data_IF_680048004341
#
_entry.id   IF_680048004341
#
_cell.length_a   1.000
_cell.length_b   1.000
_cell.length_c   1.000
_cell.angle_alpha   90.00
_cell.angle_beta   90.00
_cell.angle_gamma   90.00
#
_symmetry.space_group_name_H-M   'P 1'
#
loop_
_entity.id
_entity.type
_entity.pdbx_description
1 polymer ?
#
# COMPACT_ATOMS: atom_id res chain seq x y z
N UNK A 1 14.34 -8.92 -19.87
CA UNK A 1 15.10 -9.86 -19.47
C UNK A 1 14.80 -11.44 -19.53
N UNK A 2 14.99 -11.70 -20.00
CA UNK A 2 14.69 -13.55 -20.07
C UNK A 2 14.56 -14.44 -18.75
N UNK A 3 13.65 -14.49 -17.99
CA UNK A 3 13.19 -15.58 -16.93
C UNK A 3 13.36 -17.00 -18.09
N UNK A 4 14.09 -17.70 -18.02
CA UNK A 4 14.04 -19.02 -18.06
C UNK A 4 13.69 -20.02 -17.42
N UNK A 5 12.10 -20.55 -17.25
CA UNK A 5 11.13 -21.29 -16.29
C UNK A 5 11.86 -22.48 -17.22
N UNK A 6 11.88 -23.64 -16.92
CA UNK A 6 12.79 -24.71 -16.43
C UNK A 6 11.90 -25.92 -16.36
N UNK A 7 10.43 -26.10 -15.23
CA UNK A 7 9.75 -26.74 -15.16
C UNK A 7 8.09 -25.97 -14.35
N UNK A 8 7.41 -26.21 -14.30
CA UNK A 8 6.39 -26.35 -13.52
C UNK A 8 6.43 -27.27 -12.92
N UNK A 9 6.13 -26.86 -11.06
CA UNK A 9 6.47 -25.60 -10.64
C UNK A 9 8.07 -24.96 -10.75
N UNK A 10 8.25 -23.49 -10.81
CA UNK A 10 9.33 -22.87 -11.24
C UNK A 10 9.81 -21.98 -10.18
N UNK A 11 10.70 -21.95 -9.95
CA UNK A 11 11.24 -20.48 -9.12
C UNK A 11 12.20 -19.45 -10.37
N UNK A 12 11.87 -18.07 -9.85
CA UNK A 12 12.74 -17.60 -11.02
C UNK A 12 12.64 -16.07 -10.03
N UNK A 13 13.82 -15.10 -10.59
CA UNK A 13 14.24 -13.68 -9.85
C UNK A 13 13.73 -12.71 -10.98
N UNK A 14 13.03 -12.00 -10.76
CA UNK A 14 12.67 -10.84 -11.31
C UNK A 14 13.59 -9.16 -11.04
N UNK A 15 14.71 -9.29 -11.37
CA UNK A 15 15.92 -8.04 -11.10
C UNK A 15 14.59 -6.75 -10.91
N UNK A 16 15.05 -6.18 -9.79
CA UNK A 16 14.90 -5.22 -9.17
C UNK A 16 13.63 -4.88 -9.59
N UNK A 17 12.40 -6.38 -9.63
CA UNK A 17 11.07 -6.06 -9.35
C UNK A 17 10.13 -4.94 -8.44
N UNK A 18 10.65 -5.29 -6.99
CA UNK A 18 10.33 -4.57 -5.52
C UNK A 18 10.41 -3.08 -5.85
N UNK A 19 11.68 -2.92 -6.55
CA UNK A 19 12.04 -1.34 -7.38
C UNK A 19 11.41 -0.44 -7.64
N UNK A 20 10.76 -1.75 -8.99
CA UNK A 20 10.39 -0.93 -9.84
C UNK A 20 8.54 -0.63 -9.64
N UNK A 21 8.02 -2.26 -8.87
CA UNK A 21 6.71 -1.99 -8.37
C UNK A 21 6.76 -0.82 -7.43
N UNK A 22 7.73 -0.47 -5.85
CA UNK A 22 7.89 0.98 -5.38
C UNK A 22 7.75 1.44 -6.24
N UNK A 23 8.70 2.16 -7.10
CA UNK A 23 8.84 3.44 -8.33
C UNK A 23 7.06 3.16 -8.71
N UNK A 24 6.67 2.92 -9.56
CA UNK A 24 5.07 2.82 -9.81
C UNK A 24 4.10 3.13 -9.12
N UNK A 25 4.09 2.51 -8.26
CA UNK A 25 3.28 2.98 -6.99
C UNK A 25 3.13 4.16 -6.45
N UNK A 26 4.15 4.66 -6.35
CA UNK A 26 4.72 5.98 -6.06
C UNK A 26 4.72 6.67 -6.28
N UNK A 27 4.89 6.93 -7.84
CA UNK A 27 4.39 7.80 -9.35
C UNK A 27 3.06 7.50 -9.85
N UNK A 28 2.01 6.75 -9.15
CA UNK A 28 0.57 7.11 -8.97
C UNK A 28 0.33 8.12 -8.30
N UNK A 29 -0.96 8.83 -9.10
CA UNK A 29 -1.25 10.32 -9.25
C UNK A 29 -2.62 10.14 -7.78
N UNK A 30 -3.15 8.95 -7.50
CA UNK A 30 -3.90 7.89 -6.31
C UNK A 30 -2.81 8.34 -5.22
N UNK A 31 -2.03 7.88 -5.21
CA UNK A 31 -0.69 7.90 -4.15
C UNK A 31 -0.58 8.96 -3.23
N UNK A 32 -0.01 10.08 -4.51
CA UNK A 32 0.21 11.20 -4.25
C UNK A 32 -0.77 11.95 -3.40
N UNK A 33 -1.98 11.84 -3.94
CA UNK A 33 -2.78 12.47 -3.45
C UNK A 33 -3.41 12.31 -1.67
N UNK A 34 -3.57 10.88 -1.73
CA UNK A 34 -4.08 9.91 -0.34
C UNK A 34 -2.52 10.32 0.17
N UNK A 35 -1.41 10.52 0.26
CA UNK A 35 -0.54 10.71 0.85
C UNK A 35 -0.95 12.71 1.27
N UNK A 36 -0.91 13.42 0.60
CA UNK A 36 -1.29 14.92 1.22
C UNK A 36 -2.47 15.06 2.31
N UNK A 37 -3.56 14.36 1.45
CA UNK A 37 -4.75 14.00 2.52
C UNK A 37 -4.40 13.60 3.90
N UNK A 38 -3.48 12.20 4.37
CA UNK A 38 -2.84 11.96 5.11
C UNK A 38 -2.33 13.08 5.97
N UNK A 39 -1.35 13.71 5.53
CA UNK A 39 -0.48 14.49 5.64
C UNK A 39 -1.25 16.14 6.68
N UNK A 40 -2.54 16.73 5.55
CA UNK A 40 -3.32 17.84 6.23
C UNK A 40 -4.11 17.02 7.24
N UNK A 41 -4.63 15.83 7.33
CA UNK A 41 -5.58 15.53 8.32
C UNK A 41 -4.90 15.40 9.28
N UNK A 42 -3.62 14.56 9.32
CA UNK A 42 -2.77 14.83 10.94
C UNK A 42 -2.61 16.31 11.19
N UNK A 43 -2.15 17.17 10.63
CA UNK A 43 -1.94 18.69 10.72
C UNK A 43 -3.21 18.75 11.57
N UNK A 44 -4.85 18.67 10.83
CA UNK A 44 -5.60 19.24 11.51
C UNK A 44 -5.49 18.91 13.09
N UNK A 45 -5.33 17.25 12.90
CA UNK A 45 -5.60 16.82 14.05
C UNK A 45 -4.67 17.20 15.44
N UNK A 46 -3.43 16.92 14.61
CA UNK A 46 -2.37 17.93 16.37
C UNK A 46 -2.71 19.13 16.22
N UNK A 47 -3.49 19.88 15.00
CA UNK A 47 -3.31 21.21 16.11
C UNK A 47 -4.71 21.74 16.97
N UNK A 48 -5.75 20.63 16.35
CA UNK A 48 -7.12 20.43 17.49
C UNK A 48 -6.97 20.17 18.73
N UNK A 49 -5.87 18.77 18.84
CA UNK A 49 -5.39 18.62 20.18
C UNK A 49 -4.50 19.65 20.72
N UNK A 50 -3.60 20.08 19.75
CA UNK A 50 -2.92 21.38 20.62
C UNK A 50 -4.09 22.34 21.30
N UNK A 51 -5.37 22.93 20.48
CA UNK A 51 -5.75 24.26 20.71
C UNK A 51 -6.85 23.19 21.78
N UNK A 52 -7.00 22.56 22.14
CA UNK A 52 -7.54 21.47 23.31
C UNK A 52 -7.17 21.22 24.90
N UNK A 53 -5.34 21.61 24.43
CA UNK A 53 -4.58 22.12 25.80
C UNK A 53 -3.92 23.30 26.03
N UNK A 54 -4.17 24.46 24.98
CA UNK A 54 -3.80 25.46 25.08
C UNK A 54 -4.54 26.47 24.88
N UNK A 55 -6.17 26.38 24.47
CA UNK A 55 -7.28 27.35 24.33
C UNK A 55 -7.37 27.94 25.39
N UNK A 56 -8.63 28.95 25.48
CA UNK A 56 -9.09 29.54 26.41
C UNK A 56 -9.77 28.33 26.90
N UNK A 57 -10.89 28.72 28.08
CA UNK A 57 -11.46 28.13 28.90
C UNK A 57 -12.49 28.80 28.69
N UNK A 58 -12.80 30.32 28.30
CA UNK A 58 -14.25 30.45 27.81
C UNK A 58 -14.02 31.37 26.55
N UNK A 59 -14.59 31.49 25.29
CA UNK A 59 -14.58 32.09 24.58
C UNK A 59 -16.08 32.80 24.41
N UNK A 60 -15.95 34.09 24.15
CA UNK A 60 -16.96 35.22 23.87
C UNK A 60 -16.77 35.94 22.68
N UNK A 61 -18.19 34.98 21.88
CA UNK A 61 -18.21 35.58 20.86
C UNK A 61 -19.39 36.57 20.02
N UNK A 62 -19.38 37.65 20.12
CA UNK A 62 -20.24 38.88 19.26
C UNK A 62 -20.15 38.77 17.94
N UNK A 63 -21.19 39.04 17.54
CA UNK A 63 -21.42 38.56 15.35
C UNK A 63 -20.87 37.41 15.14
N UNK A 64 -20.53 37.39 13.91
CA UNK A 64 -19.89 36.15 13.21
C UNK A 64 -18.98 35.72 13.78
N UNK A 65 -18.82 34.24 13.72
CA UNK A 65 -17.78 33.41 14.12
C UNK A 65 -16.72 33.24 13.20
N UNK A 66 -15.25 33.96 13.14
CA UNK A 66 -14.43 33.37 12.50
C UNK A 66 -13.96 31.78 12.88
N UNK A 67 -13.60 31.50 11.64
CA UNK A 67 -12.96 30.13 11.48
C UNK A 67 -12.09 29.64 12.64
N UNK A 68 -11.25 30.97 13.49
CA UNK A 68 -10.48 30.40 14.69
C UNK A 68 -11.22 30.04 16.15
N UNK A 69 -12.53 30.92 16.52
CA UNK A 69 -13.82 31.12 16.95
C UNK A 69 -14.07 29.45 16.80
N UNK A 70 -14.59 28.87 15.78
CA UNK A 70 -15.00 28.03 15.08
C UNK A 70 -14.08 26.76 15.97
N UNK A 71 -12.80 26.91 15.54
CA UNK A 71 -11.93 26.15 15.60
C UNK A 71 -11.60 25.73 17.49
N UNK A 72 -11.79 26.38 17.87
CA UNK A 72 -11.68 26.79 19.52
C UNK A 72 -12.94 26.21 19.95
N UNK A 73 -13.91 26.47 19.65
CA UNK A 73 -15.62 25.70 19.98
C UNK A 73 -15.26 24.08 20.38
N UNK A 74 -14.79 23.94 19.20
CA UNK A 74 -14.91 22.13 18.27
C UNK A 74 -13.93 21.65 18.69
N UNK A 75 -12.62 21.76 19.09
CA UNK A 75 -11.22 21.27 18.95
C UNK A 75 -11.38 19.59 19.17
N UNK A 76 -12.11 18.72 20.08
CA UNK A 76 -12.48 17.65 19.88
C UNK A 76 -13.06 17.11 18.71
N UNK A 77 -14.16 17.29 18.32
CA UNK A 77 -14.92 17.17 16.94
C UNK A 77 -14.10 17.10 16.16
N UNK A 78 -13.13 18.33 15.82
CA UNK A 78 -12.20 18.56 14.58
C UNK A 78 -11.47 17.44 14.77
N UNK A 79 -9.98 16.93 15.70
CA UNK A 79 -9.42 16.24 16.16
C UNK A 79 -10.08 14.55 15.87
N UNK A 80 -11.13 14.38 16.08
CA UNK A 80 -11.94 12.91 15.56
C UNK A 80 -11.77 12.80 14.16
N UNK A 81 -12.09 14.07 13.15
CA UNK A 81 -12.60 13.74 11.75
C UNK A 81 -11.31 13.56 11.37
N UNK A 82 -10.02 15.09 11.69
CA UNK A 82 -8.81 14.68 11.61
C UNK A 82 -8.12 13.09 11.66
N UNK A 83 -8.33 12.71 12.51
CA UNK A 83 -7.65 11.32 13.12
C UNK A 83 -8.20 9.82 12.10
N UNK A 84 -9.67 10.17 12.00
CA UNK A 84 -10.82 9.58 11.27
C UNK A 84 -9.79 9.36 9.74
N UNK A 85 -9.86 10.59 9.12
CA UNK A 85 -9.28 10.86 7.35
C UNK A 85 -7.57 10.34 7.45
N UNK A 86 -6.74 10.79 8.32
CA UNK A 86 -5.27 10.59 8.72
C UNK A 86 -5.73 8.33 8.59
N UNK A 87 -6.18 7.69 9.20
CA UNK A 87 -6.25 6.43 9.69
C UNK A 87 -6.39 5.66 7.99
N UNK A 88 -8.00 6.20 7.75
CA UNK A 88 -8.71 5.53 6.73
C UNK A 88 -8.32 6.14 5.61
N UNK A 89 -7.01 6.54 5.21
CA UNK A 89 -6.69 7.21 3.84
C UNK A 89 -5.18 6.55 4.18
N UNK A 90 -4.50 6.41 5.03
CA UNK A 90 -3.00 5.11 5.43
C UNK A 90 -3.79 3.66 4.94
N UNK A 91 -4.74 3.49 5.30
CA UNK A 91 -5.09 1.95 5.06
C UNK A 91 -5.51 2.25 3.44
N UNK A 92 -5.71 2.68 2.77
CA UNK A 92 -6.08 3.00 1.59
C UNK A 92 -5.02 2.80 0.93
N UNK A 93 -3.98 3.53 1.41
CA UNK A 93 -2.43 3.48 0.85
C UNK A 93 -1.74 2.19 1.18
N UNK A 94 -1.97 1.59 2.07
CA UNK A 94 -1.30 0.00 2.07
C UNK A 94 -2.41 -0.78 1.64
N UNK A 95 -3.24 -0.53 1.27
CA UNK A 95 -3.77 -1.68 0.37
C UNK A 95 -3.76 -1.78 -1.12
N UNK A 96 -3.58 -0.35 -1.25
CA UNK A 96 -3.54 -0.45 -3.00
C UNK A 96 -1.53 -1.00 -3.15
N UNK A 97 -0.97 -0.83 -1.76
CA UNK A 97 0.52 -1.27 -1.66
C UNK A 97 0.76 -2.90 -2.00
N UNK A 98 -0.58 -3.61 -1.33
CA UNK A 98 -0.92 -5.59 -1.52
C UNK A 98 -0.83 -5.39 -3.00
N UNK A 99 -1.37 -4.87 -3.57
CA UNK A 99 -1.49 -5.68 -5.19
C UNK A 99 -0.60 -5.55 -6.13
N UNK A 100 0.48 -6.12 -5.74
CA UNK A 100 1.66 -6.33 -6.48
C UNK A 100 1.65 -7.33 -7.24
N UNK A 101 0.46 -8.41 -7.54
CA UNK A 101 0.25 -9.60 -7.96
C UNK A 101 -0.16 -9.61 -9.84
N UNK A 102 -1.12 -8.05 -9.38
CA UNK A 102 -1.55 -7.30 -10.77
C UNK A 102 -0.54 -6.62 -11.38
N UNK A 103 -0.10 -5.48 -10.54
CA UNK A 103 1.36 -4.76 -10.79
C UNK A 103 2.60 -6.32 -12.05
N UNK A 104 2.63 -7.30 -11.45
CA UNK A 104 3.37 -8.15 -12.02
C UNK A 104 2.69 -8.67 -13.28
N UNK A 105 1.09 -9.16 -13.58
CA UNK A 105 0.77 -9.96 -14.54
C UNK A 105 0.89 -8.59 -15.58
N UNK A 106 0.60 -7.44 -15.28
CA UNK A 106 0.91 -6.35 -16.40
C UNK A 106 1.96 -6.28 -16.97
N UNK A 107 3.16 -6.02 -16.16
CA UNK A 107 4.52 -5.59 -16.66
C UNK A 107 5.61 -6.66 -16.31
N UNK A 108 5.34 -7.96 -15.83
CA UNK A 108 6.57 -8.91 -16.06
C UNK A 108 6.32 -9.73 -17.14
N UNK A 109 6.94 -9.47 -18.21
CA UNK A 109 6.53 -11.07 -19.23
C UNK A 109 7.40 -11.85 -19.05
N UNK A 110 6.57 -13.30 -18.95
CA UNK A 110 7.19 -14.69 -18.25
C UNK A 110 7.20 -15.45 -19.85
N UNK A 111 8.12 -15.92 -20.18
CA UNK A 111 8.51 -17.07 -21.41
C UNK A 111 8.57 -18.27 -20.96
N UNK A 112 8.06 -19.29 -21.28
CA UNK A 112 8.26 -20.62 -20.87
C UNK A 112 7.80 -21.34 -22.60
N UNK A 113 8.79 -22.14 -23.06
CA UNK A 113 9.45 -22.91 -24.13
C UNK A 113 8.99 -22.49 -25.44
N UNK A 114 9.05 -20.90 -25.28
CA UNK A 114 9.49 -19.84 -26.50
C UNK A 114 7.86 -18.73 -26.63
N UNK A 115 6.49 -19.55 -25.74
CA UNK A 115 5.54 -18.72 -25.79
C UNK A 115 5.71 -17.95 -24.45
N UNK A 116 5.08 -16.81 -24.21
CA UNK A 116 4.36 -16.17 -23.85
C UNK A 116 3.62 -16.85 -22.41
N UNK A 117 3.59 -17.06 -21.11
CA UNK A 117 3.19 -17.80 -20.08
C UNK A 117 1.99 -17.01 -19.89
N UNK A 118 0.88 -17.28 -20.13
CA UNK A 118 -0.56 -16.40 -19.81
C UNK A 118 -0.59 -17.01 -18.38
N UNK A 119 -0.73 -15.78 -17.41
CA UNK A 119 -1.26 -16.03 -15.78
C UNK A 119 -2.35 -17.12 -15.58
N UNK A 120 -3.64 -16.75 -17.14
CA UNK A 120 -4.82 -17.57 -16.58
C UNK A 120 -4.26 -18.87 -16.27
N UNK A 121 -4.73 -19.22 -15.13
CA UNK A 121 -4.73 -20.54 -14.44
C UNK A 121 -3.13 -21.14 -13.69
N UNK A 122 -2.57 -20.09 -13.53
CA UNK A 122 -1.39 -20.46 -12.59
C UNK A 122 -1.34 -19.42 -11.16
N UNK A 123 -0.52 -19.97 -10.58
CA UNK A 123 -0.79 -19.56 -9.20
C UNK A 123 0.75 -18.47 -8.71
N UNK A 124 0.97 -17.67 -8.46
CA UNK A 124 2.21 -16.96 -8.55
C UNK A 124 2.12 -16.38 -7.09
N UNK A 125 3.53 -16.42 -6.34
CA UNK A 125 3.92 -16.44 -5.45
C UNK A 125 4.98 -15.85 -4.50
N UNK A 126 5.39 -14.45 -4.28
CA UNK A 126 6.28 -14.12 -4.15
C UNK A 126 7.05 -14.91 -2.95
N UNK A 127 8.02 -15.15 -2.53
CA UNK A 127 9.03 -15.68 -1.28
C UNK A 127 9.91 -15.69 -0.27
N UNK A 128 10.13 -14.44 -1.59
CA UNK A 128 11.99 -13.61 -0.84
C UNK A 128 11.68 -12.51 -1.79
N UNK A 129 12.26 -11.19 -1.37
CA UNK A 129 12.76 -9.74 -2.15
C UNK A 129 13.48 -10.55 -3.95
N UNK A 130 12.23 -9.99 -4.64
CA UNK A 130 12.22 -10.28 -6.13
C UNK A 130 12.20 -11.65 -6.68
N UNK A 131 12.11 -13.02 -5.70
CA UNK A 131 12.28 -13.99 -5.98
C UNK A 131 10.44 -14.29 -5.66
N UNK A 132 10.39 -15.10 -6.97
CA UNK A 132 8.64 -15.70 -7.74
C UNK A 132 9.13 -17.18 -7.18
N UNK A 133 7.84 -17.77 -7.12
CA UNK A 133 7.06 -18.87 -7.76
C UNK A 133 6.13 -18.93 -8.17
N UNK A 134 5.99 -19.81 -9.66
CA UNK A 134 4.64 -20.02 -10.08
C UNK A 134 4.76 -21.38 -10.15
N UNK A 135 3.20 -22.21 -9.95
CA UNK A 135 2.68 -23.40 -9.94
C UNK A 135 1.28 -23.39 -10.37
N UNK A 136 0.44 -24.48 -11.27
CA UNK A 136 -0.37 -24.36 -11.46
C UNK A 136 -1.79 -24.15 -10.34
N UNK A 137 -1.46 -24.93 -8.92
CA UNK A 137 -2.01 -24.67 -7.82
C UNK A 137 -1.58 -23.98 -6.76
N UNK A 138 -2.29 -23.33 -5.64
CA UNK A 138 -1.55 -23.22 -4.44
C UNK A 138 -1.14 -24.21 -3.39
N UNK A 139 -1.15 -25.77 -3.74
CA UNK A 139 -0.97 -26.59 -2.70
C UNK A 139 0.51 -26.96 -3.49
N UNK A 140 0.60 -26.83 -4.58
CA UNK A 140 1.99 -27.23 -5.31
C UNK A 140 3.41 -26.14 -4.91
N UNK A 141 2.37 -24.95 -4.78
CA UNK A 141 3.37 -23.56 -4.28
C UNK A 141 3.90 -24.04 -2.88
N UNK A 142 3.05 -24.53 -2.04
CA UNK A 142 3.45 -25.13 -0.77
C UNK A 142 4.14 -25.50 -0.10
N UNK A 143 3.83 -27.18 -1.27
CA UNK A 143 4.64 -28.44 -1.16
C UNK A 143 6.09 -27.80 -2.06
N UNK A 144 6.50 -26.81 -2.42
CA UNK A 144 7.48 -26.41 -3.10
C UNK A 144 8.24 -25.52 -2.16
N UNK A 145 7.59 -24.95 -1.14
CA UNK A 145 8.19 -24.00 -0.16
C UNK A 145 8.92 -24.84 0.69
N UNK A 146 8.02 -25.71 1.79
CA UNK A 146 8.04 -26.87 2.35
C UNK A 146 9.46 -27.66 1.86
N UNK A 147 9.99 -28.23 0.75
CA UNK A 147 10.83 -28.80 0.27
C UNK A 147 11.96 -27.25 0.07
N UNK A 148 11.94 -26.12 -0.24
CA UNK A 148 13.29 -25.79 -0.04
C UNK A 148 13.50 -24.98 1.25
N UNK A 149 12.65 -24.99 2.02
CA UNK A 149 12.92 -24.80 3.89
C UNK A 149 13.93 -26.31 4.41
N UNK A 150 13.42 -27.11 3.77
CA UNK A 150 14.02 -28.17 4.61
C UNK A 150 15.30 -28.86 3.87
N UNK A 151 15.48 -28.20 2.14
CA UNK A 151 16.66 -28.97 1.93
C UNK A 151 17.99 -28.03 1.95
N UNK A 152 17.69 -26.86 2.92
CA UNK A 152 19.19 -26.10 4.07
C UNK A 152 19.35 -27.20 5.00
#
# INVERSE_FOLDING_TARGET
MNATIKSIPSKFTVVNFTANYKAHFNASLNVAIWTVIVAASALLTLSAIFTSLTGPDSLYIRGDMSLTQFWQLYPGPIATIGFLLTYGCTQLVSINKSYWEVYFINHVEVIYKGEKLDFNGYELRMYDKDKFIIAKNNQQINDFIFQLNNAS
#
